data_IF_908378822581
#
_entry.id   IF_908378822581
#
_cell.length_a   1.000
_cell.length_b   1.000
_cell.length_c   1.000
_cell.angle_alpha   90.00
_cell.angle_beta   90.00
_cell.angle_gamma   90.00
#
_symmetry.space_group_name_H-M   'P 1'
#
loop_
_entity.id
_entity.type
_entity.pdbx_description
1 polymer ?
#
# COMPACT_ATOMS: atom_id res chain seq x y z
N UNK A 1 -12.13 -10.94 -22.44
CA UNK A 1 -12.28 -9.72 -21.38
C UNK A 1 -11.42 -8.47 -22.04
N UNK A 2 -11.54 -7.52 -22.02
CA UNK A 2 -10.12 -6.69 -22.06
C UNK A 2 -9.31 -6.36 -20.75
N UNK A 3 -8.04 -5.98 -21.02
CA UNK A 3 -6.97 -5.96 -20.28
C UNK A 3 -7.69 -4.55 -19.67
N UNK A 4 -8.09 -4.42 -18.69
CA UNK A 4 -8.11 -2.57 -17.94
C UNK A 4 -7.11 -1.84 -17.68
N UNK A 5 -6.71 -1.41 -18.02
CA UNK A 5 -5.36 -0.36 -18.30
C UNK A 5 -5.37 0.26 -17.13
N UNK A 6 -4.63 -0.39 -15.90
CA UNK A 6 -4.05 0.13 -14.42
C UNK A 6 -3.24 0.83 -14.77
N UNK A 7 -3.38 2.27 -14.39
CA UNK A 7 -2.17 3.13 -14.18
C UNK A 7 -1.95 3.63 -12.73
N UNK A 8 -0.71 3.30 -12.46
CA UNK A 8 -0.44 3.90 -11.21
C UNK A 8 0.59 5.52 -11.28
N UNK A 9 0.11 5.94 -10.23
CA UNK A 9 0.83 7.58 -9.79
C UNK A 9 1.08 7.72 -8.19
N UNK A 10 1.82 8.36 -8.44
CA UNK A 10 2.45 8.85 -6.50
C UNK A 10 1.03 9.53 -6.12
N UNK A 11 0.52 9.66 -4.96
CA UNK A 11 -0.31 10.29 -3.96
C UNK A 11 0.06 11.41 -4.17
N UNK A 12 1.11 12.23 -4.40
CA UNK A 12 1.29 13.57 -4.49
C UNK A 12 0.27 14.25 -5.92
N UNK A 13 0.05 13.28 -7.11
CA UNK A 13 -1.00 13.78 -8.28
C UNK A 13 -1.90 13.33 -7.94
N UNK A 14 -2.86 13.40 -7.01
CA UNK A 14 -4.22 12.48 -6.82
C UNK A 14 -4.51 14.07 -5.36
N UNK A 15 -5.68 14.55 -5.38
CA UNK A 15 -6.14 15.52 -4.46
C UNK A 15 -6.62 14.27 -2.93
N UNK A 16 -6.67 15.26 -2.02
CA UNK A 16 -6.33 14.51 -0.64
C UNK A 16 -7.50 13.61 -0.57
N UNK A 17 -9.00 14.78 -0.76
CA UNK A 17 -10.26 14.43 -0.57
C UNK A 17 -10.52 13.32 -1.09
N UNK A 18 -9.92 12.44 -2.31
CA UNK A 18 -10.04 11.40 -3.29
C UNK A 18 -8.99 10.22 -2.48
N UNK A 19 -7.97 10.67 -2.00
CA UNK A 19 -7.15 9.60 -1.18
C UNK A 19 -8.36 9.23 0.00
N UNK A 20 -8.89 10.17 0.74
CA UNK A 20 -9.33 10.36 1.75
C UNK A 20 -10.67 9.14 1.99
N UNK A 21 -11.42 9.27 0.40
CA UNK A 21 -12.32 8.45 0.45
C UNK A 21 -11.98 7.11 0.92
N UNK A 22 -11.06 6.63 -0.07
CA UNK A 22 -10.26 5.24 0.10
C UNK A 22 -9.50 4.93 1.17
N UNK A 23 -9.08 5.81 2.37
CA UNK A 23 -8.28 5.62 3.23
C UNK A 23 -9.54 5.23 4.56
N UNK A 24 -10.69 6.06 4.48
CA UNK A 24 -12.32 5.76 5.42
C UNK A 24 -12.41 4.73 5.18
N UNK A 25 -12.68 3.81 3.72
CA UNK A 25 -12.84 2.59 3.24
C UNK A 25 -12.42 1.62 3.91
N UNK A 26 -10.95 1.72 3.84
CA UNK A 26 -9.79 0.78 4.42
C UNK A 26 -9.53 0.58 5.94
N UNK A 27 -9.76 1.80 7.02
CA UNK A 27 -10.27 1.90 8.14
C UNK A 27 -11.43 1.36 8.19
N UNK A 28 -12.67 1.32 7.95
CA UNK A 28 -14.15 1.03 8.23
C UNK A 28 -13.99 -0.74 8.06
N UNK A 29 -13.09 -0.95 6.97
CA UNK A 29 -12.89 -2.41 6.44
C UNK A 29 -11.85 -3.02 7.97
N UNK A 30 -11.32 -2.22 8.41
CA UNK A 30 -10.51 -3.10 9.98
C UNK A 30 -11.19 -2.65 10.81
N UNK A 31 -12.18 -1.90 11.02
CA UNK A 31 -13.21 -1.66 12.09
C UNK A 31 -12.43 -0.80 13.07
N UNK A 32 -11.38 0.47 12.64
CA UNK A 32 -10.87 1.23 13.48
C UNK A 32 -11.60 2.53 13.04
N UNK A 33 -11.67 3.42 13.95
CA UNK A 33 -11.83 4.76 13.71
C UNK A 33 -10.68 5.41 14.09
N UNK A 34 -10.07 6.14 13.35
CA UNK A 34 -9.00 7.08 13.85
C UNK A 34 -9.36 8.78 14.07
N UNK A 35 -8.71 9.24 14.51
CA UNK A 35 -9.43 10.58 14.50
C UNK A 35 -8.69 11.34 13.01
N UNK A 36 -9.25 12.43 12.86
CA UNK A 36 -9.03 13.39 11.56
C UNK A 36 -7.55 13.53 11.75
N UNK A 37 -7.16 14.04 12.68
CA UNK A 37 -5.83 14.48 12.85
C UNK A 37 -4.96 13.59 12.62
N UNK A 38 -5.12 12.48 12.37
CA UNK A 38 -4.24 10.99 12.23
C UNK A 38 -3.95 11.03 11.04
N UNK A 39 -5.11 11.17 10.25
CA UNK A 39 -5.21 10.59 8.71
C UNK A 39 -4.77 12.62 8.22
N UNK A 40 -4.77 13.19 8.47
CA UNK A 40 -4.08 14.64 7.58
C UNK A 40 -2.69 14.51 8.23
N UNK A 41 -2.08 14.03 9.29
CA UNK A 41 -0.88 13.89 9.76
C UNK A 41 -0.07 12.82 8.07
N UNK A 42 -0.57 11.59 8.22
CA UNK A 42 -0.73 10.13 7.36
C UNK A 42 -0.48 11.50 5.90
N UNK A 43 -1.37 11.89 5.21
CA UNK A 43 -1.53 12.49 4.20
C UNK A 43 -0.21 13.51 4.05
N UNK A 44 -0.04 14.09 4.85
CA UNK A 44 1.01 15.36 4.86
C UNK A 44 2.44 14.18 4.79
N UNK A 45 2.48 13.42 5.38
CA UNK A 45 4.09 12.73 5.34
C UNK A 45 4.00 11.46 3.95
N UNK A 46 2.92 11.20 3.60
CA UNK A 46 3.12 10.25 2.70
C UNK A 46 3.21 11.39 1.21
N UNK A 47 2.93 12.54 1.50
CA UNK A 47 2.95 13.69 0.33
C UNK A 47 4.28 14.68 0.29
N UNK A 48 4.86 15.00 1.41
CA UNK A 48 6.05 16.05 1.89
C UNK A 48 7.51 15.22 1.15
N UNK A 49 7.76 16.10 0.06
CA UNK A 49 8.99 15.36 -0.23
C UNK A 49 10.13 15.93 0.48
N UNK A 50 10.21 16.48 1.77
CA UNK A 50 11.07 16.15 3.07
C UNK A 50 11.33 14.80 3.52
N UNK A 51 9.73 14.03 3.65
CA UNK A 51 9.36 12.77 4.35
C UNK A 51 9.79 11.49 3.35
N UNK A 52 11.28 11.09 2.54
CA UNK A 52 11.38 10.22 1.93
C UNK A 52 10.97 8.91 1.70
N UNK A 53 11.06 8.76 3.37
CA UNK A 53 10.52 7.22 3.91
C UNK A 53 9.27 6.83 3.85
N UNK A 54 8.18 7.94 4.03
CA UNK A 54 7.08 7.64 3.42
C UNK A 54 6.27 8.06 2.25
N UNK A 55 6.01 7.05 1.61
CA UNK A 55 5.23 7.69 0.10
C UNK A 55 3.83 6.60 0.43
N UNK A 56 3.40 6.79 -0.98
CA UNK A 56 2.10 6.06 -1.85
C UNK A 56 2.02 6.14 -2.97
N UNK A 57 0.96 5.27 -3.30
CA UNK A 57 0.84 5.03 -5.03
C UNK A 57 -0.78 4.93 -4.76
N UNK A 58 -1.26 5.41 -6.00
CA UNK A 58 -2.56 5.87 -6.78
C UNK A 58 -2.69 4.61 -7.73
N UNK A 59 -3.86 3.47 -7.78
CA UNK A 59 -4.26 2.94 -8.64
C UNK A 59 -5.45 4.12 -9.72
N UNK A 60 -5.13 4.08 -10.67
CA UNK A 60 -6.34 4.49 -11.59
C UNK A 60 -6.99 3.46 -12.93
N UNK A 61 -8.29 3.22 -13.35
CA UNK A 61 -8.82 2.82 -14.04
C UNK A 61 -9.91 3.91 -14.58
N UNK A 62 -9.45 4.35 -15.71
CA UNK A 62 -10.76 5.55 -16.90
C UNK A 62 -10.26 6.41 -15.96
N UNK A 63 -9.27 7.15 -15.63
CA UNK A 63 -9.07 8.55 -14.61
C UNK A 63 -9.38 8.47 -13.71
N UNK A 64 -10.36 7.07 -12.37
CA UNK A 64 -10.82 7.18 -11.59
C UNK A 64 -9.89 6.27 -10.73
N UNK A 65 -9.55 6.72 -9.50
CA UNK A 65 -8.65 6.34 -7.93
C UNK A 65 -9.30 5.40 -7.68
N UNK A 66 -8.97 4.08 -7.40
CA UNK A 66 -10.00 2.85 -7.42
C UNK A 66 -8.90 2.12 -6.45
N UNK A 67 -7.78 2.75 -6.04
CA UNK A 67 -6.87 1.50 -5.36
C UNK A 67 -5.60 2.54 -4.67
N UNK A 68 -5.31 1.99 -3.48
CA UNK A 68 -4.00 2.86 -2.59
C UNK A 68 -3.31 2.03 -2.03
N UNK A 69 -1.82 2.34 -2.01
CA UNK A 69 -0.77 1.54 -1.46
C UNK A 69 0.22 2.83 -0.33
N UNK A 70 0.19 2.32 0.30
CA UNK A 70 1.51 3.10 2.00
C UNK A 70 2.42 2.54 1.81
N UNK A 71 3.46 2.84 1.57
CA UNK A 71 4.77 2.14 1.86
C UNK A 71 5.45 2.98 3.34
N UNK A 72 6.18 2.44 4.07
CA UNK A 72 7.50 2.98 4.85
C UNK A 72 8.88 1.98 4.91
N UNK A 73 10.15 3.37 4.57
CA UNK A 73 11.18 2.42 4.32
C UNK A 73 12.06 2.76 5.72
N UNK A 74 12.51 1.84 6.37
CA UNK A 74 13.39 1.98 7.66
C UNK A 74 14.27 1.12 7.36
N UNK A 75 15.80 1.71 8.05
CA UNK A 75 17.05 0.42 8.26
C UNK A 75 16.92 -0.57 9.30
N UNK A 76 17.97 -1.37 8.88
CA UNK A 76 17.95 -2.77 9.43
C UNK A 76 19.43 -3.04 9.85
N UNK A 77 19.25 -3.77 11.11
CA UNK A 77 20.22 -4.51 11.44
C UNK A 77 21.11 -5.48 11.01
N UNK A 78 20.26 -6.14 9.98
CA UNK A 78 20.66 -7.21 8.87
C UNK A 78 21.26 -7.15 8.26
N UNK A 79 21.05 -5.81 6.96
CA UNK A 79 21.35 -5.90 5.87
C UNK A 79 21.93 -4.34 6.16
N UNK A 80 23.17 -3.92 4.70
CA UNK A 80 23.84 -2.82 4.60
C UNK A 80 22.35 -1.61 3.88
N UNK A 81 21.41 -2.17 3.36
CA UNK A 81 20.18 -1.87 2.77
C UNK A 81 18.99 -1.53 3.42
N UNK A 82 17.98 -0.67 3.80
CA UNK A 82 16.61 -0.40 4.28
C UNK A 82 15.93 -1.71 3.63
N UNK A 83 14.92 -1.93 4.51
CA UNK A 83 13.43 -2.65 3.88
C UNK A 83 12.61 -1.82 4.00
N UNK A 84 11.57 -2.12 3.05
CA UNK A 84 10.62 -1.53 2.71
C UNK A 84 8.97 -2.02 3.25
N UNK A 85 8.69 -1.77 4.12
CA UNK A 85 7.19 -1.69 4.44
C UNK A 85 6.35 -1.51 3.88
N UNK A 86 5.26 -2.41 2.85
CA UNK A 86 4.01 -1.97 2.32
C UNK A 86 3.24 -2.57 3.71
N UNK A 87 2.83 -1.02 4.00
CA UNK A 87 2.13 -0.92 5.50
C UNK A 87 0.78 -0.98 5.05
N UNK A 88 -0.42 -0.41 3.92
CA UNK A 88 -1.34 -0.35 3.73
C UNK A 88 -1.52 -0.84 2.35
N UNK A 89 -2.74 -1.19 1.74
CA UNK A 89 -3.25 -2.29 0.86
C UNK A 89 -4.38 -1.84 0.42
N UNK A 90 -4.93 -1.21 -0.78
CA UNK A 90 -6.43 -1.01 -0.62
C UNK A 90 -7.12 -1.02 -1.87
N UNK A 91 -7.77 -1.70 -2.37
CA UNK A 91 -8.84 -1.73 -3.26
C UNK A 91 -10.42 -1.53 -3.37
N UNK A 92 -10.92 -0.55 -4.03
CA UNK A 92 -12.16 -0.02 -3.80
C UNK A 92 -13.06 -1.15 -4.33
N UNK A 93 -14.14 -1.80 -3.59
CA UNK A 93 -14.81 -3.15 -3.61
C UNK A 93 -15.32 -3.46 -5.13
N UNK A 94 -15.78 -2.23 -5.90
CA UNK A 94 -16.41 -2.86 -7.61
C UNK A 94 -15.20 -2.80 -8.04
N UNK A 95 -13.65 -2.67 -7.98
CA UNK A 95 -12.74 -2.73 -8.47
C UNK A 95 -11.86 -3.98 -7.76
N UNK A 96 -12.52 -4.75 -7.42
CA UNK A 96 -11.61 -6.36 -6.33
C UNK A 96 -12.09 -7.57 -7.64
N UNK A 97 -10.84 -8.10 -8.04
CA UNK A 97 -10.75 -9.15 -8.70
C UNK A 97 -9.98 -8.44 -9.86
N UNK A 98 -9.90 -7.09 -10.45
CA UNK A 98 -9.64 -6.70 -11.61
C UNK A 98 -7.89 -7.08 -11.60
N UNK A 99 -7.10 -7.07 -10.51
CA UNK A 99 -5.73 -7.23 -10.48
C UNK A 99 -5.36 -5.93 -10.16
N UNK A 100 -6.00 -4.57 -9.62
CA UNK A 100 -5.60 -3.66 -8.84
C UNK A 100 -4.54 -4.06 -7.73
N UNK A 101 -5.07 -4.45 -6.48
CA UNK A 101 -3.96 -4.70 -5.79
C UNK A 101 -2.42 -5.49 -5.98
N UNK A 102 -2.52 -6.13 -7.45
CA UNK A 102 -1.18 -6.77 -7.24
C UNK A 102 -0.48 -5.77 -8.23
N UNK A 103 -1.13 -4.61 -9.43
CA UNK A 103 -0.50 -3.66 -9.53
C UNK A 103 -0.19 -2.86 -8.64
N UNK A 104 -0.46 -2.45 -7.56
CA UNK A 104 0.40 -2.11 -6.93
C UNK A 104 1.21 -2.68 -5.81
N UNK A 105 1.49 -3.95 -5.86
CA UNK A 105 2.08 -4.74 -4.98
C UNK A 105 3.67 -4.54 -6.10
N UNK A 106 3.18 -4.81 -7.35
CA UNK A 106 4.17 -4.68 -8.54
C UNK A 106 5.43 -3.74 -8.82
N UNK A 107 4.31 -2.97 -8.14
CA UNK A 107 4.72 -0.85 -8.56
C UNK A 107 5.56 -0.60 -7.67
N UNK A 108 5.86 -1.39 -6.65
CA UNK A 108 6.33 -1.06 -4.99
C UNK A 108 7.52 -1.72 -5.22
N UNK A 109 7.26 -3.29 -5.73
CA UNK A 109 8.68 -3.69 -5.67
C UNK A 109 9.37 -3.16 -7.15
N UNK A 110 8.69 -2.21 -7.81
CA UNK A 110 10.01 -1.98 -9.11
C UNK A 110 10.32 -0.69 -8.46
N UNK A 111 9.55 0.13 -7.43
CA UNK A 111 10.03 1.40 -7.00
C UNK A 111 11.20 1.93 -5.97
N UNK A 112 10.79 -0.28 -5.03
CA UNK A 112 11.55 -0.07 -3.92
C UNK A 112 13.26 -0.65 -4.49
N UNK A 113 13.04 -1.28 -5.68
CA UNK A 113 14.52 -1.58 -6.24
C UNK A 113 15.18 -0.77 -6.73
N UNK A 114 14.76 -0.21 -7.05
CA UNK A 114 15.25 1.64 -7.71
C UNK A 114 15.64 2.57 -6.88
N UNK A 115 15.15 2.18 -5.59
CA UNK A 115 15.60 2.80 -4.82
C UNK A 115 16.80 2.01 -3.30
N UNK A 116 16.86 0.94 -4.02
CA UNK A 116 18.32 0.24 -3.67
C UNK A 116 17.50 -0.28 -2.31
N UNK A 117 16.24 -0.75 -1.61
CA UNK A 117 15.52 -1.30 -0.27
C UNK A 117 16.29 -2.99 -0.91
N UNK A 118 17.13 -3.72 0.22
CA UNK A 118 17.05 -4.96 0.08
C UNK A 118 15.76 -5.96 0.01
N UNK A 119 14.53 -6.02 0.68
CA UNK A 119 13.56 -6.36 0.20
C UNK A 119 11.98 -5.47 0.61
N UNK A 120 11.35 -5.80 0.26
CA UNK A 120 9.65 -5.83 0.14
C UNK A 120 8.95 -6.85 0.91
N UNK A 121 8.58 -5.95 2.44
CA UNK A 121 7.28 -6.76 2.92
C UNK A 121 6.11 -6.35 3.23
N UNK A 122 5.23 -7.11 3.80
CA UNK A 122 3.83 -6.31 4.53
C UNK A 122 3.12 -7.38 5.48
N UNK A 123 2.02 -7.47 6.46
CA UNK A 123 1.64 -8.40 7.09
C UNK A 123 0.19 -8.18 6.65
N UNK A 124 -0.73 -9.12 7.02
CA UNK A 124 -1.90 -9.78 7.08
C UNK A 124 -2.43 -10.33 8.19
N UNK A 125 -3.86 -9.90 8.41
CA UNK A 125 -4.50 -10.93 9.71
C UNK A 125 -4.50 -12.33 9.34
N UNK A 126 -4.10 -13.48 9.93
CA UNK A 126 -4.40 -14.91 9.26
C UNK A 126 -5.73 -14.99 8.70
N UNK A 127 -6.97 -14.48 9.56
CA UNK A 127 -8.41 -14.47 8.90
C UNK A 127 -8.63 -13.84 7.23
N UNK A 128 -7.44 -12.98 6.87
CA UNK A 128 -7.94 -12.55 5.31
C UNK A 128 -7.20 -13.24 4.41
N UNK A 129 -7.95 -14.58 3.87
CA UNK A 129 -7.87 -15.59 3.42
C UNK A 129 -7.61 -14.72 2.05
N UNK A 130 -8.79 -13.83 1.45
CA UNK A 130 -9.25 -13.39 0.21
C UNK A 130 -7.79 -12.75 -0.04
N UNK A 131 -7.44 -11.84 0.53
CA UNK A 131 -5.61 -10.70 0.60
C UNK A 131 -4.61 -12.02 0.31
N UNK A 132 -5.10 -13.27 1.48
CA UNK A 132 -3.56 -13.84 0.79
C UNK A 132 -3.92 -15.04 0.12
N UNK A 133 -4.88 -15.22 -0.74
CA UNK A 133 -4.41 -15.78 -2.22
C UNK A 133 -4.20 -15.17 -3.60
N UNK A 134 -4.02 -13.70 -3.24
CA UNK A 134 -3.22 -12.59 -4.14
C UNK A 134 -1.64 -13.08 -3.95
N UNK A 135 -1.52 -12.83 -1.83
CA UNK A 135 -0.29 -12.79 -1.26
C UNK A 135 0.33 -13.88 -1.72
N UNK A 136 0.26 -15.13 -1.89
CA UNK A 136 0.73 -16.34 -2.31
C UNK A 136 1.33 -16.86 -3.46
N UNK A 137 0.64 -15.29 -4.41
CA UNK A 137 0.85 -15.69 -6.06
C UNK A 137 2.33 -14.74 -5.83
N UNK A 138 2.22 -13.24 -5.01
CA UNK A 138 3.59 -12.70 -5.39
C UNK A 138 4.47 -12.55 -4.30
N UNK A 139 4.59 -13.41 -3.38
CA UNK A 139 5.36 -13.30 -2.45
C UNK A 139 5.28 -15.30 -1.73
N UNK A 140 6.29 -15.32 -0.47
CA UNK A 140 6.65 -16.05 0.17
C UNK A 140 5.90 -16.17 1.43
N UNK A 141 5.49 -16.91 2.00
CA UNK A 141 4.99 -16.59 3.46
C UNK A 141 6.21 -16.98 4.53
N UNK A 142 6.58 -16.10 5.37
CA UNK A 142 7.93 -16.54 6.06
C UNK A 142 7.45 -17.36 7.17
N UNK A 143 6.52 -17.18 7.41
CA UNK A 143 6.20 -17.67 9.30
C UNK A 143 6.51 -17.20 10.52
N UNK A 144 6.69 -15.91 10.00
CA UNK A 144 7.06 -14.73 11.58
C UNK A 144 5.12 -14.65 11.82
N UNK A 145 5.42 -14.14 13.30
CA UNK A 145 4.44 -14.18 14.19
C UNK A 145 4.94 -12.71 14.62
N UNK A 146 3.81 -11.95 14.60
CA UNK A 146 3.66 -10.14 15.18
C UNK A 146 3.59 -10.38 16.47
N UNK A 147 3.85 -10.08 17.38
CA UNK A 147 3.70 -9.58 18.79
C UNK A 147 3.35 -8.27 19.04
N UNK A 148 2.55 -7.91 19.75
CA UNK A 148 2.29 -5.93 20.36
C UNK A 148 2.58 -6.39 21.94
N UNK A 149 3.11 -5.38 22.60
CA UNK A 149 3.17 -5.10 23.88
C UNK A 149 2.03 -3.43 23.98
#
# INVERSE_FOLDING_TARGET
>A
MEVQNIHIVPLTEIDQSIWATLWQAYQAFYQVDLLEQISKNTWHKLTDSKCEHMYGFAALIAGRVVGIVHVVEHDSCWTLKPYAYLQDLFTHEDYRGLGVARALIEHVKMHTEKRACDRVYWLTHQDNLVAQQLYNKVAKKTGFIQYSA
#
